data_IF_088269000849
#
_entry.id   IF_088269000849
#
_cell.length_a   1.000
_cell.length_b   1.000
_cell.length_c   1.000
_cell.angle_alpha   90.00
_cell.angle_beta   90.00
_cell.angle_gamma   90.00
#
_symmetry.space_group_name_H-M   'P 1'
#
loop_
_entity.id
_entity.type
_entity.pdbx_description
1 polymer ?
#
# COMPACT_ATOMS: atom_id res chain seq x y z
N UNK A 1 -0.57 -1.96 -28.01
CA UNK A 1 -0.51 -0.67 -27.11
C UNK A 1 0.16 -1.49 -26.38
N UNK A 2 1.48 -0.79 -25.34
CA UNK A 2 2.16 -1.42 -24.38
C UNK A 2 1.61 -2.01 -23.55
N UNK A 3 1.75 -3.08 -22.74
CA UNK A 3 0.65 -3.63 -21.65
C UNK A 3 1.60 -2.57 -19.93
N UNK A 4 -0.12 -2.39 -19.55
CA UNK A 4 0.11 -1.20 -18.50
C UNK A 4 1.04 -2.06 -17.37
N UNK A 5 1.20 -2.62 -17.38
CA UNK A 5 1.49 -3.43 -15.74
C UNK A 5 2.69 -4.79 -16.00
N UNK A 6 3.71 -4.94 -15.39
CA UNK A 6 4.64 -5.90 -15.13
C UNK A 6 4.38 -6.39 -14.37
N UNK A 7 4.63 -7.44 -13.78
CA UNK A 7 4.79 -8.01 -12.63
C UNK A 7 5.54 -9.73 -12.80
N UNK A 8 6.46 -9.63 -12.01
CA UNK A 8 7.61 -11.12 -12.10
C UNK A 8 7.41 -11.96 -10.25
N UNK A 9 8.14 -13.15 -10.90
CA UNK A 9 8.25 -13.51 -9.51
C UNK A 9 9.71 -13.18 -8.98
N UNK A 10 9.49 -12.47 -8.18
CA UNK A 10 11.24 -12.29 -7.73
C UNK A 10 11.57 -11.38 -6.08
N UNK A 11 12.94 -11.15 -5.65
CA UNK A 11 12.46 -10.50 -3.89
C UNK A 11 12.36 -8.76 -4.69
N UNK A 12 12.05 -8.46 -3.33
CA UNK A 12 12.32 -7.26 -3.29
C UNK A 12 13.62 -6.33 -3.99
N UNK A 13 14.66 -6.93 -3.48
CA UNK A 13 15.96 -5.97 -3.58
C UNK A 13 16.36 -6.57 -5.42
N UNK A 14 15.74 -7.60 -6.19
CA UNK A 14 16.00 -8.08 -7.72
C UNK A 14 14.56 -6.62 -8.50
N UNK A 15 13.50 -6.66 -7.57
CA UNK A 15 12.99 -5.44 -8.08
C UNK A 15 13.64 -4.04 -8.71
N UNK A 16 14.23 -3.56 -7.46
CA UNK A 16 14.79 -2.59 -6.87
C UNK A 16 16.02 -2.69 -7.76
N UNK A 17 16.83 -3.45 -7.92
CA UNK A 17 17.81 -2.93 -9.19
C UNK A 17 17.22 -3.00 -10.51
N UNK A 18 16.40 -3.78 -10.82
CA UNK A 18 15.89 -3.42 -12.17
C UNK A 18 15.00 -2.27 -12.40
N UNK A 19 14.71 -1.15 -11.59
CA UNK A 19 14.05 0.16 -11.30
C UNK A 19 15.07 0.85 -11.59
N UNK A 20 14.77 1.91 -12.69
CA UNK A 20 15.79 2.88 -13.06
C UNK A 20 15.77 4.10 -12.38
N UNK A 21 16.69 4.48 -11.83
CA UNK A 21 16.33 6.17 -10.61
C UNK A 21 15.47 6.80 -11.53
N UNK A 22 14.96 7.57 -10.31
CA UNK A 22 14.12 8.37 -10.40
C UNK A 22 12.76 8.74 -11.58
N UNK A 23 12.20 7.08 -11.54
CA UNK A 23 11.29 6.53 -12.39
C UNK A 23 9.67 6.36 -12.04
N UNK A 24 9.81 6.54 -10.76
CA UNK A 24 8.61 5.82 -10.02
C UNK A 24 7.94 7.07 -9.13
N UNK A 25 6.59 7.18 -9.33
CA UNK A 25 6.14 8.12 -8.80
C UNK A 25 5.55 7.78 -7.31
N UNK A 26 4.95 6.61 -7.16
CA UNK A 26 4.57 5.83 -5.94
C UNK A 26 4.92 4.56 -5.66
N UNK A 27 5.40 4.48 -4.28
CA UNK A 27 5.51 3.07 -3.96
C UNK A 27 4.66 2.98 -2.68
N UNK A 28 3.66 2.34 -2.95
CA UNK A 28 2.58 2.21 -2.12
C UNK A 28 2.88 -0.01 -1.85
N UNK A 29 2.92 -0.08 -0.73
CA UNK A 29 3.48 -1.23 -0.39
C UNK A 29 3.42 -2.10 1.31
N UNK A 30 3.11 -3.10 1.53
CA UNK A 30 2.62 -3.84 2.56
C UNK A 30 3.63 -5.32 2.41
N UNK A 31 4.87 -4.78 3.27
CA UNK A 31 5.77 -5.99 3.71
C UNK A 31 5.17 -6.75 4.51
N UNK A 32 6.18 -7.81 5.32
CA UNK A 32 5.74 -8.94 6.03
C UNK A 32 5.74 -8.49 7.11
N UNK A 33 4.60 -8.42 8.43
CA UNK A 33 4.86 -7.60 9.83
C UNK A 33 5.48 -8.42 10.39
N UNK A 34 6.09 -9.02 10.22
CA UNK A 34 6.72 -9.94 11.52
C UNK A 34 6.56 -10.81 12.50
N UNK A 35 5.02 -10.83 12.20
CA UNK A 35 4.29 -11.77 13.23
C UNK A 35 4.30 -13.33 14.30
N UNK A 36 5.92 -14.00 13.08
CA UNK A 36 6.30 -15.07 13.51
C UNK A 36 5.23 -16.19 13.08
N UNK A 37 3.69 -15.84 12.18
CA UNK A 37 2.22 -16.53 12.60
C UNK A 37 2.41 -17.31 11.40
N UNK A 38 1.82 -18.30 11.33
CA UNK A 38 1.12 -18.81 9.55
C UNK A 38 0.27 -17.57 9.46
N UNK A 39 -0.04 -17.48 8.38
CA UNK A 39 -0.81 -16.59 7.71
C UNK A 39 -1.66 -17.55 6.82
N UNK A 40 -3.15 -17.73 7.36
CA UNK A 40 -4.05 -18.32 6.75
C UNK A 40 -4.81 -17.83 5.82
N UNK A 41 -4.78 -17.98 4.31
CA UNK A 41 -5.87 -17.48 3.43
C UNK A 41 -6.75 -19.09 2.97
N UNK A 42 -7.89 -18.70 2.19
CA UNK A 42 -8.61 -19.88 1.67
C UNK A 42 -7.70 -20.21 0.42
N UNK A 43 -7.30 -19.40 -0.40
CA UNK A 43 -6.51 -20.14 -1.87
C UNK A 43 -5.04 -20.71 -1.15
N UNK A 44 -4.45 -19.65 -0.09
CA UNK A 44 -2.85 -19.50 0.18
C UNK A 44 -2.68 -19.38 1.20
N UNK A 45 -1.66 -19.79 1.70
CA UNK A 45 -1.10 -19.24 3.05
C UNK A 45 0.29 -19.28 3.53
N UNK A 46 0.91 -18.43 4.03
CA UNK A 46 2.74 -18.46 4.25
C UNK A 46 3.21 -17.97 5.53
N UNK A 47 4.21 -18.01 5.77
CA UNK A 47 4.99 -17.82 7.63
C UNK A 47 5.17 -16.42 7.47
N UNK A 48 5.05 -16.13 7.85
CA UNK A 48 5.33 -14.47 8.55
C UNK A 48 6.80 -14.59 8.98
N UNK A 49 7.77 -13.83 8.88
CA UNK A 49 8.64 -13.78 9.27
C UNK A 49 8.93 -13.01 11.00
N UNK A 50 9.75 -12.54 11.07
CA UNK A 50 9.91 -11.66 12.41
C UNK A 50 9.96 -10.31 12.37
N UNK A 51 9.89 -9.80 12.93
CA UNK A 51 9.79 -8.30 12.89
C UNK A 51 11.55 -7.33 12.70
N UNK A 52 12.36 -8.30 13.41
CA UNK A 52 14.02 -8.33 12.67
C UNK A 52 13.90 -8.55 11.14
N UNK A 53 13.44 -9.15 10.38
CA UNK A 53 12.97 -9.56 9.07
C UNK A 53 12.40 -7.92 8.66
N UNK A 54 11.12 -8.03 9.25
CA UNK A 54 10.32 -7.09 8.63
C UNK A 54 11.46 -5.32 8.23
N UNK A 55 12.43 -5.21 9.79
CA UNK A 55 12.93 -3.98 9.65
C UNK A 55 14.36 -4.38 8.57
N UNK A 56 14.71 -5.35 8.23
CA UNK A 56 15.88 -5.60 7.34
C UNK A 56 15.28 -5.31 6.00
N UNK A 57 14.02 -5.60 5.62
CA UNK A 57 12.98 -5.01 4.46
C UNK A 57 13.13 -3.65 4.22
N UNK A 58 12.22 -2.85 5.10
CA UNK A 58 12.32 -1.34 5.47
C UNK A 58 13.97 -0.77 4.89
N UNK A 59 14.95 -1.36 5.58
CA UNK A 59 16.14 -0.84 5.07
C UNK A 59 16.57 -0.80 3.99
N UNK A 60 16.43 -1.97 3.45
CA UNK A 60 16.23 -1.98 1.94
C UNK A 60 15.71 -1.04 1.07
N UNK A 61 13.78 -1.35 1.48
CA UNK A 61 13.09 -0.02 0.76
C UNK A 61 13.44 0.96 1.02
N UNK A 62 14.14 1.76 2.60
CA UNK A 62 14.19 3.46 2.49
C UNK A 62 15.53 3.44 1.23
N UNK A 63 16.15 2.58 1.15
CA UNK A 63 17.55 3.06 0.73
C UNK A 63 17.36 3.15 -0.75
N UNK A 64 16.64 2.45 -1.59
CA UNK A 64 16.04 2.10 -2.57
C UNK A 64 14.84 3.72 -3.35
N UNK A 65 14.01 3.34 -2.13
CA UNK A 65 13.02 4.52 -2.22
C UNK A 65 13.65 5.40 -2.86
N UNK A 66 14.77 5.99 -2.17
CA UNK A 66 15.56 7.25 -1.77
C UNK A 66 16.30 7.65 -3.55
N UNK A 67 16.61 6.05 -4.24
CA UNK A 67 17.11 6.34 -5.75
C UNK A 67 15.45 6.13 -6.82
N UNK A 68 14.98 5.39 -6.86
CA UNK A 68 13.88 4.99 -7.53
C UNK A 68 12.75 5.90 -7.65
N UNK A 69 12.20 6.69 -6.64
CA UNK A 69 11.24 7.45 -6.88
C UNK A 69 11.84 9.02 -7.41
N UNK A 70 10.80 9.15 -8.15
CA UNK A 70 11.28 10.87 -8.61
C UNK A 70 10.88 12.15 -7.75
N UNK A 71 11.33 13.26 -8.25
CA UNK A 71 11.98 14.54 -7.14
C UNK A 71 10.43 14.43 -6.48
N UNK A 72 9.36 14.33 -7.14
CA UNK A 72 8.08 14.50 -6.07
C UNK A 72 7.41 13.11 -5.52
N UNK A 73 8.33 12.04 -6.12
CA UNK A 73 7.49 10.88 -5.23
C UNK A 73 7.16 10.58 -4.06
N UNK A 74 6.23 9.38 -3.78
CA UNK A 74 5.85 8.92 -2.53
C UNK A 74 6.07 7.48 -2.48
N UNK A 75 6.79 7.31 -1.26
CA UNK A 75 6.36 6.20 -0.11
C UNK A 75 5.70 6.27 0.76
N UNK A 76 4.70 5.36 0.44
CA UNK A 76 3.37 4.88 1.36
C UNK A 76 3.96 3.49 1.80
N UNK A 77 3.91 3.14 3.37
CA UNK A 77 4.42 2.04 3.62
C UNK A 77 3.34 1.55 4.67
N UNK A 78 2.78 0.21 4.59
CA UNK A 78 1.86 -0.22 5.49
C UNK A 78 2.31 -0.95 6.69
N UNK A 79 2.22 -0.62 7.40
CA UNK A 79 2.86 -1.59 9.16
C UNK A 79 1.86 -1.90 9.93
N UNK A 80 2.32 -3.18 10.94
CA UNK A 80 1.72 -3.16 12.10
C UNK A 80 2.33 -2.28 12.99
N UNK A 81 1.75 -2.12 14.09
CA UNK A 81 2.34 -0.96 15.47
C UNK A 81 3.68 -2.18 16.33
N UNK A 82 4.23 -3.28 15.66
CA UNK A 82 5.12 -3.97 16.28
C UNK A 82 6.64 -2.97 15.83
N UNK A 83 6.43 -2.89 14.57
CA UNK A 83 7.51 -2.29 13.51
C UNK A 83 7.56 -0.59 13.12
N UNK A 84 6.45 -0.25 13.27
CA UNK A 84 6.16 1.38 12.92
C UNK A 84 7.20 2.28 13.41
N UNK A 85 7.36 2.22 15.15
CA UNK A 85 8.66 3.05 15.15
C UNK A 85 9.62 2.95 14.75
N UNK A 86 10.71 2.00 14.61
CA UNK A 86 11.78 1.42 14.02
C UNK A 86 11.97 1.85 12.82
N UNK A 87 10.53 1.78 11.84
CA UNK A 87 10.36 1.65 10.60
C UNK A 87 10.43 3.20 10.12
N UNK A 88 9.78 4.17 11.04
CA UNK A 88 10.18 5.35 10.97
C UNK A 88 11.47 6.14 11.01
N UNK A 89 12.26 5.15 11.86
CA UNK A 89 13.59 5.98 12.16
C UNK A 89 14.60 5.25 10.86
N UNK A 90 14.39 4.42 10.53
CA UNK A 90 15.28 3.53 9.51
C UNK A 90 14.88 4.53 8.04
N UNK A 91 13.70 4.66 8.44
CA UNK A 91 12.94 5.31 6.78
C UNK A 91 13.68 6.99 6.67
N UNK A 92 13.58 7.34 7.89
CA UNK A 92 14.30 8.87 7.98
C UNK A 92 16.12 9.07 7.43
N UNK A 93 16.02 7.85 8.47
CA UNK A 93 18.00 8.01 8.16
C UNK A 93 18.21 7.42 6.78
N UNK A 94 17.44 7.40 5.82
CA UNK A 94 17.74 6.50 4.56
C UNK A 94 17.51 7.90 3.56
N UNK A 95 17.65 9.12 4.22
CA UNK A 95 17.54 10.35 3.35
C UNK A 95 16.13 10.90 2.91
N UNK A 96 14.49 10.07 3.31
CA UNK A 96 13.51 10.41 2.69
C UNK A 96 12.80 11.23 3.88
N UNK A 97 11.83 12.00 2.97
CA UNK A 97 11.34 12.93 4.61
C UNK A 97 10.21 12.92 4.39
N UNK A 98 9.77 12.80 5.78
CA UNK A 98 8.61 12.44 6.77
C UNK A 98 7.61 13.50 6.00
N UNK A 99 6.43 12.76 5.57
CA UNK A 99 4.82 13.98 5.38
C UNK A 99 4.17 13.85 6.01
N UNK A 100 3.61 12.23 6.93
CA UNK A 100 2.90 11.58 7.96
C UNK A 100 2.80 10.79 8.30
N UNK A 101 1.59 9.87 8.59
CA UNK A 101 1.07 9.04 9.35
C UNK A 101 -0.48 8.82 8.99
N UNK A 102 -0.89 7.95 8.41
CA UNK A 102 -2.56 7.51 8.33
C UNK A 102 -3.05 6.12 8.61
N UNK A 103 -3.66 6.37 10.00
CA UNK A 103 -3.74 5.64 10.98
C UNK A 103 -5.69 4.75 10.00
N UNK A 104 -5.12 3.64 9.93
CA UNK A 104 -6.29 2.94 9.18
C UNK A 104 -6.90 1.90 10.29
N UNK A 105 -7.82 2.52 10.82
CA UNK A 105 -8.73 1.63 11.98
C UNK A 105 -9.80 0.31 11.37
N UNK A 106 -9.63 -0.93 12.11
CA UNK A 106 -10.69 -1.53 11.70
C UNK A 106 -11.38 -2.75 12.94
N UNK A 107 -12.84 -2.91 12.46
CA UNK A 107 -13.37 -3.88 13.81
C UNK A 107 -12.99 -5.30 13.87
N UNK A 108 -13.02 -5.71 12.79
CA UNK A 108 -12.42 -7.30 12.74
C UNK A 108 -10.78 -7.70 13.05
N UNK A 109 -10.71 -8.71 13.58
CA UNK A 109 -9.59 -9.45 14.39
C UNK A 109 -10.36 -9.85 15.79
N UNK A 110 -8.67 -10.59 16.28
CA UNK A 110 -9.43 -11.22 17.77
C UNK A 110 -8.89 -10.49 18.34
N UNK A 111 -9.76 -10.57 19.61
CA UNK A 111 -9.55 -9.55 20.74
C UNK A 111 -8.28 -9.90 22.24
N UNK A 112 -7.37 -9.71 22.59
CA UNK A 112 -6.56 -9.89 23.52
C UNK A 112 -7.21 -10.13 25.00
N UNK A 113 -6.33 -10.30 25.20
CA UNK A 113 -6.87 -11.02 26.78
C UNK A 113 -6.07 -10.25 28.16
N UNK A 114 -4.44 -9.74 27.21
CA UNK A 114 -3.43 -10.05 27.96
C UNK A 114 -3.04 -8.01 27.95
N UNK A 115 -3.56 -7.79 27.10
CA UNK A 115 -3.07 -6.28 26.38
C UNK A 115 -4.22 -5.60 25.81
N UNK A 116 -4.26 -4.53 25.82
CA UNK A 116 -4.84 -3.65 24.88
C UNK A 116 -5.57 -4.01 23.39
N UNK A 117 -6.32 -4.59 22.64
CA UNK A 117 -6.30 -4.96 21.56
C UNK A 117 -6.42 -4.15 20.63
N UNK A 118 -5.12 -4.07 19.60
CA UNK A 118 -4.67 -3.78 18.12
C UNK A 118 -5.99 -3.46 17.20
N UNK A 119 -6.39 -2.79 16.79
CA UNK A 119 -7.06 -2.20 16.15
C UNK A 119 -6.97 -1.25 14.52
N UNK A 120 -5.66 -1.32 14.49
CA UNK A 120 -5.35 -0.28 13.22
C UNK A 120 -4.59 -1.07 12.75
N UNK A 121 -3.43 -0.52 11.48
CA UNK A 121 -2.60 -0.52 10.67
C UNK A 121 -1.94 1.25 10.72
N UNK A 122 -0.79 1.29 10.77
CA UNK A 122 -0.38 2.34 10.10
C UNK A 122 0.52 2.24 8.75
N UNK A 123 0.00 3.73 7.85
CA UNK A 123 0.46 3.96 6.66
C UNK A 123 1.59 4.86 7.02
N UNK A 124 2.76 4.61 6.83
CA UNK A 124 4.18 5.92 6.70
C UNK A 124 3.94 6.71 5.47
N UNK A 125 3.80 7.57 4.93
CA UNK A 125 3.98 8.50 4.33
C UNK A 125 5.34 9.19 4.29
N UNK A 126 6.39 8.70 3.04
CA UNK A 126 7.11 10.00 3.10
C UNK A 126 8.01 10.12 1.71
N UNK A 127 8.38 11.26 1.27
CA UNK A 127 9.00 11.73 -0.30
C UNK A 127 10.07 11.53 -0.45
N UNK A 128 10.93 11.60 -1.51
CA UNK A 128 11.85 11.62 -1.95
C UNK A 128 13.11 13.42 -1.26
N UNK A 129 11.91 14.69 -1.59
CA UNK A 129 12.13 15.17 -1.42
C UNK A 129 11.16 15.74 -0.44
N UNK A 130 10.95 17.55 0.17
CA UNK A 130 10.67 18.03 1.19
C UNK A 130 9.27 18.38 0.68
N UNK A 131 8.59 18.65 -1.16
CA UNK A 131 7.93 18.70 -1.68
C UNK A 131 7.11 17.00 -2.52
N UNK A 132 6.14 16.64 -1.73
CA UNK A 132 5.47 15.42 -2.24
C UNK A 132 4.65 16.21 -3.17
N UNK A 133 4.39 14.87 -4.47
CA UNK A 133 2.99 14.81 -5.38
C UNK A 133 1.59 14.81 -3.98
N UNK A 134 0.71 15.63 -4.67
CA UNK A 134 -0.28 16.08 -3.38
C UNK A 134 -1.27 16.83 -4.20
N UNK A 135 -2.24 15.72 -4.80
CA UNK A 135 -3.46 16.23 -5.62
C UNK A 135 -4.66 16.40 -4.32
N UNK A 136 -4.63 17.42 -4.12
CA UNK A 136 -6.21 18.15 -2.57
C UNK A 136 -7.30 17.62 -3.26
N UNK A 137 -7.38 17.91 -4.64
CA UNK A 137 -9.01 18.06 -5.14
C UNK A 137 -9.26 16.06 -5.41
N UNK A 138 -8.50 15.30 -5.78
CA UNK A 138 -8.58 13.78 -5.59
C UNK A 138 -8.37 13.61 -4.16
N UNK A 139 -8.84 13.75 -2.94
CA UNK A 139 -8.84 13.43 -2.01
C UNK A 139 -10.32 12.87 -1.86
N UNK A 140 -10.53 11.80 -1.37
CA UNK A 140 -11.86 11.45 -0.90
C UNK A 140 -12.49 12.27 -0.25
N UNK A 141 -14.03 12.09 -0.45
CA UNK A 141 -14.95 13.29 0.94
C UNK A 141 -15.91 12.16 1.05
N UNK A 142 -16.14 12.35 2.22
CA UNK A 142 -16.94 11.64 3.61
C UNK A 142 -18.08 12.13 4.14
N UNK A 143 -19.34 12.17 4.42
CA UNK A 143 -20.40 12.61 5.12
C UNK A 143 -19.62 12.51 6.33
N UNK A 144 -20.15 13.90 6.50
CA UNK A 144 -19.91 14.36 8.59
C UNK A 144 -21.38 13.76 8.70
N UNK A 145 -21.36 13.02 10.05
CA UNK A 145 -22.43 12.24 10.82
C UNK A 145 -22.64 13.08 11.80
N UNK A 146 -22.24 14.56 11.98
CA UNK A 146 -23.49 15.77 12.72
C UNK A 146 -22.58 17.48 12.37
N UNK A 147 -22.78 18.01 10.93
CA UNK A 147 -22.79 19.38 11.25
C UNK A 147 -22.96 20.18 11.75
N UNK A 148 -21.92 21.01 11.95
CA UNK A 148 -22.55 21.71 13.26
C UNK A 148 -21.37 23.14 12.57
N UNK A 149 -22.57 24.34 13.30
CA UNK A 149 -21.96 25.65 13.16
C UNK A 149 -21.36 25.99 11.73
N UNK A 150 -20.23 26.72 11.75
CA UNK A 150 -19.36 27.20 10.66
C UNK A 150 -18.81 26.11 9.69
N UNK A 151 -19.28 24.63 10.43
CA UNK A 151 -18.94 23.92 9.11
C UNK A 151 -20.38 23.23 8.50
N UNK A 152 -20.97 23.43 8.34
CA UNK A 152 -22.49 22.97 7.96
C UNK A 152 -21.98 22.00 6.60
N UNK A 153 -21.00 21.97 5.58
CA UNK A 153 -21.42 21.39 4.10
C UNK A 153 -21.51 20.03 5.12
N UNK A 154 -22.62 19.30 4.24
CA UNK A 154 -22.59 17.90 4.70
C UNK A 154 -21.45 16.77 4.36
N UNK A 155 -20.47 17.26 3.64
CA UNK A 155 -19.43 16.27 3.13
C UNK A 155 -18.15 17.04 4.07
N UNK A 156 -17.03 16.17 3.82
CA UNK A 156 -15.78 17.13 3.98
C UNK A 156 -14.65 15.70 3.46
N UNK A 157 -13.28 16.29 3.40
CA UNK A 157 -12.65 15.46 2.71
C UNK A 157 -11.55 14.26 3.87
N UNK A 158 -11.40 13.33 3.48
CA UNK A 158 -10.89 11.90 4.71
C UNK A 158 -9.35 12.67 5.27
N UNK A 159 -9.70 13.04 6.62
CA UNK A 159 -8.21 13.32 7.46
C UNK A 159 -7.41 11.94 7.82
N UNK A 160 -6.59 11.91 8.38
CA UNK A 160 -5.47 11.26 8.54
C UNK A 160 -6.00 9.74 9.19
N UNK A 161 -7.53 9.54 9.60
CA UNK A 161 -7.58 8.27 10.49
C UNK A 161 -8.76 7.59 9.56
N UNK A 162 -8.66 6.38 9.15
CA UNK A 162 -9.71 6.00 8.12
C UNK A 162 -10.48 4.64 9.08
N UNK A 163 -11.87 4.73 8.94
CA UNK A 163 -12.01 3.98 9.24
C UNK A 163 -12.70 2.71 8.34
N UNK A 164 -12.28 1.51 8.04
CA UNK A 164 -12.74 0.84 7.10
C UNK A 164 -12.57 -0.68 7.51
N UNK A 165 -13.37 -1.38 7.45
CA UNK A 165 -13.31 -2.91 7.45
C UNK A 165 -13.46 -3.72 6.32
N UNK A 166 -12.54 -4.90 5.87
CA UNK A 166 -12.54 -5.31 5.21
C UNK A 166 -12.75 -7.20 4.99
N UNK A 167 -14.15 -7.16 5.06
CA UNK A 167 -14.73 -8.39 5.74
C UNK A 167 -14.33 -9.52 4.54
N UNK A 168 -14.46 -10.95 5.52
CA UNK A 168 -14.44 -11.85 4.67
C UNK A 168 -15.73 -12.05 3.19
N UNK A 169 -16.69 -11.53 3.13
CA UNK A 169 -18.09 -11.38 2.28
C UNK A 169 -17.35 -10.31 1.21
N UNK A 170 -16.39 -9.41 1.69
CA UNK A 170 -16.13 -8.62 0.42
C UNK A 170 -15.89 -8.74 -1.10
N UNK A 171 -16.36 -8.60 -1.96
CA UNK A 171 -16.90 -8.90 -3.14
C UNK A 171 -15.38 -8.94 -4.01
N UNK A 172 -14.04 -8.01 -3.43
CA UNK A 172 -12.77 -8.05 -4.41
C UNK A 172 -12.01 -8.91 -3.35
N UNK A 173 -12.30 -9.66 -2.26
CA UNK A 173 -11.68 -10.83 -2.06
C UNK A 173 -11.57 -12.28 -3.08
N UNK A 174 -9.72 -12.30 -2.97
CA UNK A 174 -9.45 -13.70 -3.60
C UNK A 174 -9.02 -14.91 -3.29
N UNK A 175 -9.12 -14.24 -1.86
CA UNK A 175 -8.90 -15.87 -1.14
C UNK A 175 -7.47 -15.59 -0.08
N UNK A 176 -6.60 -14.86 -0.40
CA UNK A 176 -5.27 -14.76 -0.09
C UNK A 176 -5.27 -13.98 1.33
N UNK A 177 -4.55 -14.54 2.19
CA UNK A 177 -4.21 -14.16 3.82
C UNK A 177 -3.85 -12.41 3.09
N UNK A 178 -4.49 -11.63 4.11
CA UNK A 178 -3.59 -10.11 4.59
C UNK A 178 -3.69 -9.13 3.17
N UNK A 179 -4.56 -9.45 2.40
CA UNK A 179 -5.48 -9.06 1.02
C UNK A 179 -5.95 -7.18 1.58
N UNK A 180 -5.45 -6.61 0.98
CA UNK A 180 -5.15 -4.96 1.86
C UNK A 180 -6.68 -4.47 0.55
N UNK A 181 -7.53 -4.00 0.79
CA UNK A 181 -8.92 -3.69 0.10
C UNK A 181 -8.49 -2.15 -0.42
N UNK A 182 -9.16 -2.47 -1.75
CA UNK A 182 -8.69 -0.91 -2.76
C UNK A 182 -9.41 0.66 -2.47
N UNK A 183 -10.59 0.50 -1.74
CA UNK A 183 -10.75 2.04 -0.53
C UNK A 183 -9.81 2.48 0.09
N UNK A 184 -8.53 1.22 0.89
CA UNK A 184 -6.94 1.97 1.18
C UNK A 184 -6.22 2.38 0.29
N UNK A 185 -5.57 1.47 -1.07
CA UNK A 185 -5.12 1.79 -1.55
C UNK A 185 -5.61 2.83 -2.46
N UNK A 186 -6.36 2.77 -3.57
CA UNK A 186 -6.95 3.40 -4.74
C UNK A 186 -6.60 5.15 -3.93
N UNK A 187 -6.80 5.56 -3.05
CA UNK A 187 -6.71 6.65 -2.62
C UNK A 187 -5.41 7.61 -2.41
N UNK A 188 -4.20 6.63 -2.18
CA UNK A 188 -2.74 7.21 -2.39
C UNK A 188 -2.38 7.44 -3.98
N UNK A 189 -3.09 6.49 -4.95
CA UNK A 189 -2.89 6.14 -6.32
C UNK A 189 -3.12 7.73 -6.94
N UNK A 190 -5.21 7.85 -6.81
CA UNK A 190 -5.24 9.07 -6.97
C UNK A 190 -4.59 10.83 -6.38
N UNK A 191 -4.72 10.29 -5.01
CA UNK A 191 -3.85 11.66 -4.89
C UNK A 191 -1.88 12.25 -5.08
N UNK A 192 -1.52 11.25 -5.21
CA UNK A 192 -0.19 10.98 -5.07
C UNK A 192 0.64 10.70 -6.68
N UNK A 193 -0.49 10.67 -7.68
CA UNK A 193 -0.09 10.15 -8.96
C UNK A 193 -1.09 11.02 -9.90
N UNK A 194 -0.60 11.17 -11.33
CA UNK A 194 -1.44 11.00 -12.58
C UNK A 194 -1.42 9.86 -13.44
N UNK A 195 -1.83 10.05 -14.62
CA UNK A 195 -2.15 8.90 -15.60
C UNK A 195 -1.01 8.86 -16.09
N UNK A 196 -0.59 7.61 -16.72
CA UNK A 196 0.95 7.09 -17.38
C UNK A 196 2.02 7.61 -16.34
N UNK A 197 1.91 7.42 -14.85
CA UNK A 197 2.72 7.76 -13.56
C UNK A 197 3.19 6.08 -13.09
N UNK A 198 4.69 5.60 -12.55
CA UNK A 198 4.71 4.76 -12.32
C UNK A 198 4.42 4.06 -11.15
N UNK A 199 3.72 3.29 -10.58
CA UNK A 199 3.62 2.69 -9.36
C UNK A 199 4.21 1.32 -8.98
N UNK A 200 4.94 1.02 -7.97
CA UNK A 200 5.78 0.38 -7.75
C UNK A 200 5.12 -0.35 -6.56
N UNK A 201 4.71 -1.77 -6.11
CA UNK A 201 5.13 -2.31 -5.04
C UNK A 201 5.79 -3.86 -4.99
N UNK A 202 6.93 -3.75 -4.23
CA UNK A 202 7.55 -4.95 -4.18
C UNK A 202 7.34 -5.75 -3.30
N UNK A 203 6.38 -6.10 -2.91
CA UNK A 203 5.56 -7.20 -2.05
C UNK A 203 4.19 -7.08 -2.37
N UNK A 204 3.88 -7.43 -3.73
CA UNK A 204 2.60 -7.11 -4.31
C UNK A 204 1.37 -8.02 -3.98
N UNK A 205 1.58 -9.61 -3.12
CA UNK A 205 0.66 -10.14 -2.66
C UNK A 205 -0.39 -10.68 -3.75
N UNK A 206 -1.42 -10.53 -3.22
CA UNK A 206 -3.13 -10.39 -3.87
C UNK A 206 -3.08 -9.11 -5.36
N UNK A 207 -2.28 -8.26 -5.23
CA UNK A 207 -2.14 -7.52 -6.58
C UNK A 207 -3.18 -5.88 -6.55
N UNK A 208 -3.57 -5.74 -4.77
CA UNK A 208 -4.13 -4.74 -5.09
C UNK A 208 -4.22 -3.54 -5.90
N UNK A 209 -3.07 -3.14 -5.21
CA UNK A 209 -1.90 -1.75 -5.89
C UNK A 209 -1.96 -1.80 -6.94
N UNK A 210 -1.76 -3.06 -8.30
CA UNK A 210 -1.83 -2.88 -9.42
C UNK A 210 -3.40 -2.74 -9.90
N UNK A 211 -3.81 -3.18 -9.27
CA UNK A 211 -5.67 -3.34 -9.70
C UNK A 211 -6.05 -1.75 -9.60
N UNK A 212 -5.37 -0.78 -8.40
CA UNK A 212 -5.88 0.25 -8.15
C UNK A 212 -5.45 1.12 -9.72
N UNK A 213 -3.98 0.88 -9.42
CA UNK A 213 -3.26 1.22 -10.74
C UNK A 213 -3.88 1.48 -12.02
N UNK A 214 -4.42 0.12 -12.48
CA UNK A 214 -4.58 0.03 -14.00
C UNK A 214 -5.96 0.53 -13.92
N UNK A 215 -6.92 0.50 -13.06
CA UNK A 215 -8.29 0.80 -13.03
C UNK A 215 -7.89 2.43 -12.95
N UNK A 216 -7.32 2.99 -12.47
CA UNK A 216 -7.38 4.34 -12.43
C UNK A 216 -5.72 5.37 -13.83
N UNK A 217 -5.67 4.63 -14.86
CA UNK A 217 -5.18 4.32 -15.67
C UNK A 217 -3.61 4.99 -15.71
N UNK A 218 -2.92 4.67 -14.32
CA UNK A 218 -1.37 4.26 -13.72
C UNK A 218 -0.72 3.26 -14.77
N UNK A 219 0.37 3.17 -14.88
CA UNK A 219 1.68 2.22 -15.03
C UNK A 219 1.94 1.35 -13.55
N UNK A 220 1.53 -0.09 -13.44
CA UNK A 220 2.21 -0.61 -12.72
C UNK A 220 3.70 -1.83 -12.39
N UNK A 221 4.53 -1.87 -11.64
CA UNK A 221 5.49 -2.64 -11.60
C UNK A 221 4.97 -3.32 -10.33
N UNK A 222 5.27 -4.64 -10.57
CA UNK A 222 5.02 -5.45 -8.55
C UNK A 222 6.03 -6.61 -9.01
N UNK A 223 6.27 -7.03 -7.68
CA UNK A 223 6.91 -8.23 -7.49
C UNK A 223 6.32 -8.87 -6.07
N UNK A 224 6.18 -10.45 -6.18
CA UNK A 224 6.64 -11.25 -4.77
C UNK A 224 7.54 -12.65 -5.05
N UNK A 225 8.00 -12.84 -3.64
CA UNK A 225 8.14 -14.16 -3.73
C UNK A 225 7.72 -15.28 -4.20
N UNK A 226 6.27 -15.43 -4.48
CA UNK A 226 5.74 -16.17 -4.15
C UNK A 226 5.11 -16.18 -5.38
N UNK A 227 4.94 -17.33 -6.30
CA UNK A 227 4.85 -17.83 -7.17
C UNK A 227 3.23 -17.41 -7.64
N UNK A 228 2.37 -17.83 -6.41
CA UNK A 228 0.91 -17.76 -6.70
C UNK A 228 0.32 -16.50 -6.07
N UNK A 229 1.10 -15.78 -5.34
CA UNK A 229 0.66 -14.09 -5.73
C UNK A 229 1.06 -13.25 -7.02
N UNK A 230 1.95 -14.16 -8.01
CA UNK A 230 2.16 -13.40 -9.39
C UNK A 230 1.03 -13.89 -9.96
N UNK A 231 0.39 -15.10 -9.85
CA UNK A 231 -0.57 -16.04 -10.93
C UNK A 231 -1.75 -15.10 -10.35
N UNK A 232 -2.33 -15.05 -8.95
CA UNK A 232 -3.31 -13.93 -8.20
C UNK A 232 -3.20 -12.69 -8.99
N UNK A 233 -2.23 -12.20 -9.05
CA UNK A 233 -1.98 -10.65 -9.19
C UNK A 233 -2.53 -10.78 -10.62
N UNK A 234 -1.60 -11.52 -11.22
CA UNK A 234 -1.52 -11.61 -12.83
C UNK A 234 -3.25 -11.58 -13.37
N UNK A 235 -4.19 -12.73 -13.08
CA UNK A 235 -5.74 -12.82 -13.36
C UNK A 235 -6.13 -11.84 -13.21
N UNK A 236 -6.27 -11.11 -12.05
CA UNK A 236 -6.81 -10.01 -11.75
C UNK A 236 -6.17 -8.57 -13.03
N UNK A 237 -5.33 -8.42 -13.03
CA UNK A 237 -4.70 -7.33 -13.82
C UNK A 237 -5.45 -7.90 -15.07
N UNK A 238 -5.39 -8.98 -15.68
CA UNK A 238 -6.15 -9.28 -17.13
C UNK A 238 -7.80 -8.52 -17.11
N UNK A 239 -8.17 -9.76 -15.54
CA UNK A 239 -9.77 -8.91 -15.57
C UNK A 239 -9.83 -7.58 -15.60
N UNK A 240 -9.06 -6.53 -15.05
CA UNK A 240 -9.16 -5.44 -15.33
C UNK A 240 -8.89 -4.54 -16.28
N UNK A 241 -8.40 -5.20 -17.56
CA UNK A 241 -8.01 -4.68 -18.57
C UNK A 241 -9.26 -5.21 -19.49
N UNK A 242 -10.44 -6.31 -19.52
CA UNK A 242 -11.40 -6.57 -19.99
C UNK A 242 -12.59 -5.89 -19.44
N UNK A 243 -13.01 -5.27 -18.39
CA UNK A 243 -13.69 -4.68 -17.52
C UNK A 243 -13.94 -3.13 -18.53
N UNK A 244 -12.50 -2.77 -18.78
CA UNK A 244 -12.55 -1.34 -19.84
C UNK A 244 -13.04 -1.24 -20.96
N UNK A 245 -12.68 -3.00 -21.86
CA UNK A 245 -13.25 -2.83 -23.46
C UNK A 245 -14.76 -3.04 -23.75
N UNK A 246 -15.80 -2.90 -22.71
CA UNK A 246 -17.25 -2.86 -22.26
C UNK A 246 -18.12 -1.86 -22.35
#
# INVERSE_FOLDING_TARGET
MSKQWHVQQSTAEQLYEQTPDETVQLIWTDPPFGTGQLQVGSAHSYRDGTVADTLALIDQLGASAARILNPSGVLAVCLDYRAVHEAYAILKSSGLHYQREIIWHFELGATSRKWWTNKHNTILLFSRNETAAFDHDAVPTVLRKEPKGKYNSAERKVNSVWNYTFGPTDRERVGRANQKPLSIVSPFVSVHTRPGDIILDPFMGSGTTGVAATKLGRRFIGADIDAAAVEITTRRLEGVEHDDEV
#
